data_IF_393130528609
#
_entry.id   IF_393130528609
#
_cell.length_a   1.000
_cell.length_b   1.000
_cell.length_c   1.000
_cell.angle_alpha   90.00
_cell.angle_beta   90.00
_cell.angle_gamma   90.00
#
_symmetry.space_group_name_H-M   'P 1'
#
loop_
_entity.id
_entity.type
_entity.pdbx_description
1 polymer ?
#
# COMPACT_ATOMS: atom_id res chain seq x y z
N UNK A 1 -9.37 -6.54 17.02
CA UNK A 1 -8.49 -7.72 16.54
C UNK A 1 -9.15 -8.21 15.18
N UNK A 2 -8.51 -7.72 13.92
CA UNK A 2 -8.67 -8.51 12.71
C UNK A 2 -9.60 -9.77 12.86
N UNK A 3 -10.20 -9.49 11.66
CA UNK A 3 -10.74 -10.87 11.54
C UNK A 3 -9.79 -11.89 11.07
N UNK A 4 -9.78 -13.21 11.82
CA UNK A 4 -8.83 -14.29 10.96
C UNK A 4 -8.84 -14.62 9.62
N UNK A 5 -10.25 -14.21 9.16
CA UNK A 5 -10.17 -14.49 7.20
C UNK A 5 -9.60 -13.00 7.04
N UNK A 6 -9.39 -11.58 7.40
CA UNK A 6 -9.16 -10.88 6.64
C UNK A 6 -7.39 -11.06 6.38
N UNK A 7 -6.59 -11.66 7.65
CA UNK A 7 -5.65 -12.23 8.05
C UNK A 7 -5.33 -13.55 6.89
N UNK A 8 -5.82 -13.77 6.33
CA UNK A 8 -5.40 -15.23 5.46
C UNK A 8 -6.02 -14.77 4.34
N UNK A 9 -6.63 -13.57 3.83
CA UNK A 9 -6.77 -12.55 2.86
C UNK A 9 -5.49 -12.03 2.57
N UNK A 10 -5.07 -11.49 3.66
CA UNK A 10 -3.77 -10.34 3.13
C UNK A 10 -2.72 -10.97 3.01
N UNK A 11 -2.20 -12.01 4.22
CA UNK A 11 -1.00 -12.85 4.10
C UNK A 11 -0.07 -13.05 2.65
N UNK A 12 -0.87 -13.79 1.52
CA UNK A 12 -0.29 -13.92 -0.19
C UNK A 12 0.10 -12.56 -0.14
N UNK A 13 -0.53 -11.02 0.23
CA UNK A 13 0.10 -9.80 -0.21
C UNK A 13 1.04 -9.53 0.46
N UNK A 14 1.82 -9.95 1.52
CA UNK A 14 2.65 -9.09 2.46
C UNK A 14 4.25 -9.14 1.36
N UNK A 15 5.06 -8.34 1.26
CA UNK A 15 5.89 -8.30 0.96
C UNK A 15 7.07 -8.38 1.68
N UNK A 16 8.04 -9.24 2.18
CA UNK A 16 9.24 -9.07 3.09
C UNK A 16 10.14 -8.76 2.66
N UNK A 17 10.41 -8.18 1.89
CA UNK A 17 11.91 -7.16 0.87
C UNK A 17 11.36 -6.23 0.91
N UNK A 18 10.80 -5.50 2.17
CA UNK A 18 10.60 -3.93 1.87
C UNK A 18 11.61 -3.33 2.04
N UNK A 19 13.01 -3.38 2.20
CA UNK A 19 13.81 -2.58 2.40
C UNK A 19 14.74 -2.14 1.12
N UNK A 20 13.95 -3.08 -0.27
CA UNK A 20 14.65 -2.84 -1.59
C UNK A 20 13.53 -1.95 -2.02
N UNK A 21 12.42 -1.17 -1.49
CA UNK A 21 11.14 -0.47 -2.09
C UNK A 21 11.54 0.61 -1.37
N UNK A 22 11.17 1.49 -2.60
CA UNK A 22 11.51 2.70 -2.16
C UNK A 22 10.25 3.49 -0.95
N UNK A 23 10.26 4.20 -0.16
CA UNK A 23 9.49 5.06 0.73
C UNK A 23 9.26 6.40 -0.05
N UNK A 24 7.58 6.01 -0.11
CA UNK A 24 6.93 7.77 -0.44
C UNK A 24 6.57 8.40 1.10
N UNK A 25 6.56 9.91 1.10
CA UNK A 25 5.95 10.30 1.92
C UNK A 25 4.50 10.70 1.47
N UNK A 26 3.69 10.42 0.68
CA UNK A 26 2.80 10.03 0.81
C UNK A 26 2.02 9.02 -0.83
N UNK A 27 1.05 9.28 -1.16
CA UNK A 27 0.48 8.64 -1.66
C UNK A 27 1.25 8.33 -3.40
N UNK A 28 1.70 9.91 -3.52
CA UNK A 28 2.29 9.80 -4.94
C UNK A 28 3.46 9.02 -5.32
N UNK A 29 3.51 9.01 -6.74
CA UNK A 29 5.15 8.46 -6.73
C UNK A 29 6.45 9.14 -6.79
N UNK A 30 7.40 8.42 -6.15
CA UNK A 30 8.44 9.02 -6.02
C UNK A 30 9.41 9.76 -7.04
N UNK A 31 9.14 8.89 -7.81
CA UNK A 31 9.80 9.17 -8.71
C UNK A 31 9.57 11.13 -9.34
N UNK A 32 11.12 11.77 -9.44
CA UNK A 32 10.94 13.51 -9.68
C UNK A 32 10.20 13.42 -10.94
N UNK A 33 10.45 12.37 -12.20
CA UNK A 33 10.34 12.69 -13.27
C UNK A 33 9.21 12.14 -13.53
N UNK A 34 7.98 11.49 -12.60
CA UNK A 34 6.94 10.94 -12.86
C UNK A 34 5.91 12.44 -12.06
N UNK A 35 5.02 13.28 -12.80
CA UNK A 35 4.30 13.21 -13.11
C UNK A 35 2.82 13.03 -12.66
N UNK A 36 2.53 11.70 -12.49
CA UNK A 36 1.49 10.83 -12.45
C UNK A 36 1.27 11.01 -10.81
N UNK A 37 0.66 12.08 -10.79
CA UNK A 37 0.28 12.43 -9.15
C UNK A 37 -1.58 12.34 -9.36
N UNK A 38 -2.20 11.94 -8.14
CA UNK A 38 -3.80 11.66 -7.65
C UNK A 38 -3.94 11.61 -6.56
N UNK A 39 -5.05 11.98 -6.02
CA UNK A 39 -5.40 11.47 -4.82
C UNK A 39 -5.86 10.09 -4.72
N UNK A 40 -6.73 9.59 -5.81
CA UNK A 40 -7.15 8.37 -6.46
C UNK A 40 -5.81 7.04 -6.44
N UNK A 41 -6.28 5.71 -6.53
CA UNK A 41 -6.11 4.48 -7.06
C UNK A 41 -5.93 4.64 -8.74
N UNK A 42 -6.16 5.61 -9.38
CA UNK A 42 -6.04 5.47 -10.72
C UNK A 42 -4.70 5.48 -11.13
N UNK A 43 -3.79 6.32 -10.24
CA UNK A 43 -2.51 6.39 -10.77
C UNK A 43 -1.27 5.68 -10.59
N UNK A 44 -2.03 4.43 -9.30
CA UNK A 44 -1.32 3.61 -9.07
C UNK A 44 -1.80 2.18 -8.71
N UNK A 45 -1.31 1.12 -8.60
CA UNK A 45 -1.81 -0.45 -8.70
C UNK A 45 -1.18 -0.80 -7.03
N UNK A 46 -2.23 -0.65 -6.02
CA UNK A 46 -1.23 -1.56 -4.83
C UNK A 46 -1.17 -3.33 -4.79
N UNK A 47 0.01 -3.74 -4.98
CA UNK A 47 0.59 -4.79 -5.15
C UNK A 47 0.66 -5.40 -4.34
N UNK A 48 0.73 -5.18 -2.69
CA UNK A 48 1.08 -5.74 -1.69
C UNK A 48 1.01 -4.65 -0.32
N UNK A 49 1.34 -5.14 0.53
CA UNK A 49 1.88 -4.79 1.78
C UNK A 49 2.72 -5.62 2.84
N UNK A 50 3.38 -4.49 3.74
CA UNK A 50 4.78 -4.76 4.44
C UNK A 50 4.27 -4.00 6.18
N UNK A 51 4.96 -4.60 6.87
CA UNK A 51 5.70 -4.50 8.14
C UNK A 51 6.69 -3.89 8.08
N UNK A 52 6.75 -2.96 8.32
CA UNK A 52 8.11 -2.32 8.69
C UNK A 52 8.40 -2.29 10.08
N UNK A 53 9.85 -1.46 10.62
CA UNK A 53 9.66 -0.92 12.04
C UNK A 53 9.11 0.76 12.27
N UNK A 54 8.61 0.67 11.18
CA UNK A 54 7.86 2.55 11.19
C UNK A 54 6.90 2.36 11.19
N UNK A 55 6.05 0.84 11.16
CA UNK A 55 4.60 0.51 10.69
C UNK A 55 4.10 -0.01 9.49
N UNK A 56 2.85 -0.42 9.08
CA UNK A 56 2.55 -0.64 8.04
C UNK A 56 2.35 -0.11 6.71
N UNK A 57 3.00 -0.65 5.85
CA UNK A 57 2.47 0.28 4.43
C UNK A 57 2.11 -0.47 3.32
N UNK A 58 1.26 0.14 2.55
CA UNK A 58 1.32 -0.18 1.31
C UNK A 58 2.43 -0.08 -0.02
N UNK A 59 2.03 -1.76 -0.67
CA UNK A 59 3.31 -1.14 -1.70
C UNK A 59 2.89 -1.12 -2.49
N UNK A 60 3.05 -0.24 -3.77
CA UNK A 60 2.58 0.14 -4.75
C UNK A 60 3.31 0.13 -5.89
N UNK A 61 2.67 0.33 -7.17
CA UNK A 61 3.40 0.45 -8.99
C UNK A 61 2.60 1.51 -9.23
N UNK A 62 3.65 2.54 -10.21
CA UNK A 62 3.45 3.46 -10.10
C UNK A 62 2.66 3.27 -11.71
N UNK A 63 1.03 3.45 -11.97
CA UNK A 63 0.86 3.29 -13.93
C UNK A 63 1.58 3.76 -14.66
N UNK A 64 1.93 4.72 -14.49
CA UNK A 64 3.15 5.87 -16.00
C UNK A 64 4.62 5.00 -15.95
N UNK A 65 5.80 5.24 -14.98
CA UNK A 65 6.95 4.72 -14.90
C UNK A 65 6.84 3.36 -14.21
N UNK A 66 5.65 2.86 -13.77
CA UNK A 66 6.43 1.91 -12.91
C UNK A 66 7.07 1.32 -11.73
N UNK A 67 7.54 2.68 -11.53
CA UNK A 67 8.07 2.20 -10.02
C UNK A 67 7.78 1.85 -8.92
N UNK A 68 8.02 0.83 -8.32
CA UNK A 68 7.68 0.69 -6.78
C UNK A 68 7.80 1.52 -5.80
N UNK A 69 6.71 1.55 -4.67
CA UNK A 69 6.74 2.29 -3.92
C UNK A 69 6.61 2.02 -2.95
N UNK A 70 6.68 2.35 -1.23
CA UNK A 70 5.74 2.08 -0.44
C UNK A 70 5.28 2.88 0.36
N UNK A 71 4.11 3.09 0.84
CA UNK A 71 3.76 4.05 2.03
C UNK A 71 2.75 3.94 2.32
N UNK A 72 2.72 5.01 3.73
CA UNK A 72 1.57 4.52 5.02
C UNK A 72 -0.11 4.38 4.64
N UNK A 73 -0.37 4.69 3.73
CA UNK A 73 -1.62 4.41 3.25
C UNK A 73 -2.70 5.04 4.55
N UNK A 74 -2.50 5.29 5.55
CA UNK A 74 -3.05 5.92 6.98
C UNK A 74 -2.54 7.03 6.91
N UNK A 75 -3.66 8.41 7.48
CA UNK A 75 -3.14 9.66 8.24
C UNK A 75 -2.40 9.10 9.73
N UNK A 76 -2.62 8.67 10.19
CA UNK A 76 -2.79 8.19 11.76
C UNK A 76 -2.80 6.48 12.12
N UNK A 77 -2.02 6.65 13.15
CA UNK A 77 -1.78 5.04 13.82
C UNK A 77 -1.27 3.80 12.76
N UNK A 78 0.03 4.34 12.24
CA UNK A 78 0.90 3.98 11.42
C UNK A 78 1.07 2.06 12.09
N UNK A 79 1.09 1.62 12.90
CA UNK A 79 1.13 0.81 14.24
C UNK A 79 -0.39 0.11 14.14
N UNK A 80 -1.36 0.40 14.45
CA UNK A 80 -2.67 -0.36 13.86
C UNK A 80 -2.77 -0.80 13.30
N UNK A 81 -3.08 -2.27 13.54
CA UNK A 81 -2.82 -3.66 12.32
C UNK A 81 -4.19 -3.61 11.71
N UNK A 82 -5.16 -3.45 12.82
CA UNK A 82 -6.83 -3.63 12.57
C UNK A 82 -7.13 -2.17 11.30
N UNK A 83 -6.59 -1.21 11.66
CA UNK A 83 -7.15 0.24 10.78
C UNK A 83 -6.50 -0.14 9.59
N UNK A 84 -4.95 -0.63 9.75
CA UNK A 84 -4.48 -0.71 8.25
C UNK A 84 -5.07 -1.51 6.97
N UNK A 85 -5.58 -2.73 8.03
CA UNK A 85 -5.94 -3.90 7.10
C UNK A 85 -7.45 -3.91 6.63
N UNK A 86 -8.08 -3.08 7.59
CA UNK A 86 -9.63 -3.24 6.66
C UNK A 86 -9.11 -1.53 5.84
N UNK A 87 -8.60 -0.71 5.60
CA UNK A 87 -7.93 0.11 4.62
C UNK A 87 -7.56 -0.23 3.45
N UNK A 88 -6.66 -1.14 3.32
CA UNK A 88 -5.81 -1.81 2.67
C UNK A 88 -7.08 -3.05 1.64
N UNK A 89 -7.78 -3.92 2.23
CA UNK A 89 -8.64 -4.67 1.91
C UNK A 89 -9.78 -4.26 1.49
N UNK A 90 -10.25 -2.34 2.08
CA UNK A 90 -10.73 -1.98 0.83
C UNK A 90 -10.81 -1.43 -0.47
N UNK A 91 -9.62 -0.90 -0.23
CA UNK A 91 -8.63 -0.23 -1.89
C UNK A 91 -8.18 -1.51 -2.85
N UNK A 92 -7.96 -2.69 -2.37
CA UNK A 92 -7.68 -3.72 -3.05
C UNK A 92 -9.37 -5.29 -3.57
N UNK A 93 -10.17 -4.86 -2.95
CA UNK A 93 -11.51 -5.27 -3.29
C UNK A 93 -11.88 -4.42 -3.66
N UNK A 94 -12.48 -3.20 -4.04
CA UNK A 94 -12.88 -2.15 -4.91
C UNK A 94 -12.11 -2.41 -6.23
N UNK A 95 -11.01 -2.79 -6.42
CA UNK A 95 -10.37 -3.41 -7.44
C UNK A 95 -10.43 -4.48 -8.15
N UNK A 96 -11.19 -5.78 -7.97
CA UNK A 96 -11.75 -6.93 -7.83
C UNK A 96 -12.78 -6.50 -8.58
N UNK A 97 -13.52 -5.76 -8.39
CA UNK A 97 -15.19 -5.53 -8.79
C UNK A 97 -15.17 -4.25 -10.20
N UNK A 98 -14.41 -4.04 -10.63
CA UNK A 98 -14.21 -3.27 -11.85
C UNK A 98 -12.81 -3.60 -12.49
#
# INVERSE_FOLDING_TARGET
>A
MADKSIMEEMLPMKISNWESIEYSEGINCPNENCDNKSYDDDARNIIGWCDTPYGYMMVCECKKCFTKYRFHGTTGDRFDFDNFAFYFMMRTKMRKEK
#
